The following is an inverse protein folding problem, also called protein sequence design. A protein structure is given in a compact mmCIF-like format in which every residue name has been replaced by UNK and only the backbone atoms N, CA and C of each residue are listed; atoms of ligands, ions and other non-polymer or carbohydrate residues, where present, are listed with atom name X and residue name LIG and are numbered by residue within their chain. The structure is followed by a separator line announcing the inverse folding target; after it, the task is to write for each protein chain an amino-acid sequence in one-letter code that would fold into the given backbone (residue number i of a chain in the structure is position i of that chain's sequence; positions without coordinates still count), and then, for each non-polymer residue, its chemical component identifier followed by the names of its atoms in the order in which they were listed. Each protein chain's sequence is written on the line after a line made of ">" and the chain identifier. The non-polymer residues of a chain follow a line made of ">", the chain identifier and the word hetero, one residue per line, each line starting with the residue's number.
data_IF_620158691239
#
_entry.id   IF_620158691239
#
_cell.length_a   1.000
_cell.length_b   1.000
_cell.length_c   1.000
_cell.angle_alpha   90.00
_cell.angle_beta   90.00
_cell.angle_gamma   90.00
#
_symmetry.space_group_name_H-M   'P 1'
#
loop_
_entity.id
_entity.type
_entity.pdbx_description
1 polymer ?
#
# COMPACT_ATOMS: atom_id res chain seq x y z
N UNK A 1 4.18 4.15 37.63
CA UNK A 1 2.91 3.10 36.72
C UNK A 1 2.62 3.71 35.00
N UNK A 2 2.49 5.60 34.83
CA UNK A 2 2.38 5.58 33.64
C UNK A 2 3.13 5.41 32.63
N UNK A 3 4.44 5.85 32.96
CA UNK A 3 5.67 5.78 32.07
C UNK A 3 5.86 4.21 31.93
N UNK A 4 5.63 3.11 32.48
CA UNK A 4 6.07 1.64 31.92
C UNK A 4 4.55 1.68 31.16
N UNK A 5 3.19 2.21 31.22
CA UNK A 5 1.87 1.88 30.51
C UNK A 5 2.75 2.33 29.11
N UNK A 6 3.10 3.78 29.00
CA UNK A 6 3.48 4.60 27.85
C UNK A 6 4.32 3.57 26.90
N UNK A 7 5.31 3.38 27.30
CA UNK A 7 6.07 2.44 26.93
C UNK A 7 5.89 0.95 26.38
N UNK A 8 4.67 0.60 26.76
CA UNK A 8 4.18 -0.69 26.44
C UNK A 8 3.47 -0.09 25.33
N UNK A 9 2.20 1.12 25.39
CA UNK A 9 1.58 0.99 23.96
C UNK A 9 2.69 1.45 22.98
N UNK A 10 3.84 2.33 23.01
CA UNK A 10 4.50 2.45 22.14
C UNK A 10 4.93 1.60 21.94
N UNK A 11 5.53 0.20 21.95
CA UNK A 11 6.16 -0.90 21.09
C UNK A 11 4.94 -1.94 21.07
N UNK A 12 3.70 -1.91 21.33
CA UNK A 12 2.57 -2.18 20.34
C UNK A 12 2.39 -1.35 19.14
N UNK A 13 2.44 0.12 19.26
CA UNK A 13 2.30 0.69 18.37
C UNK A 13 3.12 0.53 17.15
N UNK A 14 4.78 0.86 17.20
CA UNK A 14 5.68 -0.21 16.75
C UNK A 14 5.38 -1.17 16.05
N UNK A 15 5.09 -2.15 16.37
CA UNK A 15 4.59 -3.73 16.09
C UNK A 15 3.72 -3.83 15.24
N UNK A 16 2.50 -2.92 15.66
CA UNK A 16 1.41 -2.93 14.14
C UNK A 16 1.60 -1.95 13.49
N UNK A 17 2.75 -1.35 13.15
CA UNK A 17 2.98 -0.50 12.16
C UNK A 17 3.87 -1.27 11.21
N UNK A 18 4.69 -1.92 11.63
CA UNK A 18 5.49 -2.61 11.30
C UNK A 18 5.78 -3.60 10.77
N UNK A 19 4.26 -4.69 11.10
CA UNK A 19 3.72 -5.22 10.16
C UNK A 19 3.17 -4.91 9.22
N UNK A 20 2.09 -3.59 9.33
CA UNK A 20 1.84 -2.27 8.19
C UNK A 20 2.26 -2.40 7.07
N UNK A 21 3.97 -1.91 7.93
CA UNK A 21 4.71 -1.60 6.61
C UNK A 21 5.10 -3.01 5.96
N UNK A 22 5.28 -3.73 6.40
CA UNK A 22 5.68 -5.67 5.88
C UNK A 22 4.59 -5.27 4.24
N UNK A 23 3.32 -5.38 5.06
CA UNK A 23 2.22 -5.63 3.97
C UNK A 23 2.16 -4.79 3.03
N UNK A 24 2.41 -3.81 3.52
CA UNK A 24 1.76 -2.55 2.99
C UNK A 24 3.24 -2.89 1.89
N UNK A 25 3.88 -2.90 2.11
CA UNK A 25 5.47 -3.08 1.15
C UNK A 25 5.47 -4.12 0.07
N UNK A 26 4.96 -5.71 0.55
CA UNK A 26 4.79 -6.76 -0.12
C UNK A 26 3.21 -6.05 -1.15
N UNK A 27 2.41 -5.73 -0.96
CA UNK A 27 1.31 -5.07 -1.70
C UNK A 27 1.83 -4.58 -3.08
N UNK A 28 2.67 -3.22 -2.17
CA UNK A 28 2.93 -2.30 -3.44
C UNK A 28 3.93 -3.01 -4.50
N UNK A 29 4.92 -3.65 -3.57
CA UNK A 29 6.11 -4.02 -4.79
C UNK A 29 5.70 -5.37 -5.60
N UNK A 30 3.96 -5.93 -5.13
CA UNK A 30 3.37 -6.93 -6.31
C UNK A 30 2.79 -6.16 -7.13
N UNK A 31 1.98 -4.49 -6.52
CA UNK A 31 1.35 -3.93 -7.66
C UNK A 31 2.39 -3.61 -8.56
N UNK A 32 3.39 -2.58 -8.40
CA UNK A 32 4.73 -2.14 -9.06
C UNK A 32 5.20 -3.15 -10.01
N UNK A 33 5.20 -4.42 -9.72
CA UNK A 33 6.14 -5.61 -10.79
C UNK A 33 5.04 -6.12 -11.72
N UNK A 34 3.75 -6.36 -11.14
CA UNK A 34 2.83 -6.64 -12.02
C UNK A 34 1.65 -5.75 -12.74
N UNK A 35 1.79 -4.25 -12.67
CA UNK A 35 1.00 -2.97 -12.69
C UNK A 35 1.34 -2.97 -14.16
N UNK A 36 2.94 -2.89 -14.80
CA UNK A 36 3.27 -2.61 -15.96
C UNK A 36 3.01 -3.96 -16.93
N UNK A 37 2.86 -4.92 -16.82
CA UNK A 37 2.52 -6.13 -17.32
C UNK A 37 0.89 -6.00 -17.59
N UNK A 38 0.05 -5.82 -16.66
CA UNK A 38 -1.17 -5.69 -16.96
C UNK A 38 -1.39 -4.42 -18.04
N UNK A 39 -0.59 -3.81 -17.98
CA UNK A 39 -0.79 -2.24 -18.52
C UNK A 39 -0.51 -2.85 -19.60
N UNK A 40 0.42 -3.38 -20.18
CA UNK A 40 1.42 -3.81 -21.26
C UNK A 40 0.09 -4.80 -22.12
N UNK A 41 -1.01 -5.52 -21.40
CA UNK A 41 -1.56 -6.37 -21.79
C UNK A 41 -2.78 -6.15 -21.92
N UNK A 42 -3.29 -5.26 -21.26
CA UNK A 42 -4.59 -4.99 -21.55
C UNK A 42 -4.68 -3.61 -22.48
N UNK A 43 -3.59 -3.00 -22.69
CA UNK A 43 -3.38 -1.60 -23.55
C UNK A 43 -3.25 -2.35 -25.55
N UNK A 44 -2.71 -3.70 -25.33
CA UNK A 44 -1.69 -4.11 -26.29
C UNK A 44 -0.31 -3.16 -26.73
N UNK A 45 0.08 -2.78 -25.83
CA UNK A 45 1.36 -1.56 -26.45
C UNK A 45 2.81 -2.10 -25.43
N UNK A 46 3.38 -2.04 -25.29
CA UNK A 46 4.34 -2.01 -24.08
C UNK A 46 4.89 -1.05 -24.03
N UNK A 47 4.86 0.56 -24.91
CA UNK A 47 4.84 1.51 -24.31
C UNK A 47 3.84 2.13 -23.16
N UNK A 48 2.81 1.96 -23.40
CA UNK A 48 1.81 2.30 -21.99
C UNK A 48 2.17 1.57 -20.20
N UNK A 49 2.59 0.22 -20.82
CA UNK A 49 3.67 -0.26 -19.68
C UNK A 49 3.70 0.73 -18.10
N UNK A 50 4.15 1.54 -18.37
CA UNK A 50 4.88 2.65 -17.36
C UNK A 50 3.81 3.39 -16.75
N UNK A 51 2.22 3.82 -17.66
CA UNK A 51 1.31 4.33 -16.90
C UNK A 51 0.60 3.98 -15.54
N UNK A 52 0.90 2.36 -15.40
CA UNK A 52 0.37 1.83 -14.30
C UNK A 52 1.54 3.03 -12.82
N UNK A 53 2.58 2.44 -13.33
CA UNK A 53 3.35 3.08 -11.94
C UNK A 53 3.03 4.96 -11.91
N UNK A 54 2.94 5.62 -13.12
CA UNK A 54 2.60 6.86 -13.44
C UNK A 54 1.10 6.99 -12.36
N UNK A 55 0.31 6.41 -12.80
CA UNK A 55 -0.91 6.51 -12.46
C UNK A 55 -0.78 5.94 -10.57
N UNK A 56 -0.43 5.30 -10.08
CA UNK A 56 -0.31 5.16 -8.84
C UNK A 56 0.32 6.38 -8.04
N UNK A 57 1.78 6.66 -8.94
CA UNK A 57 2.73 8.00 -8.07
C UNK A 57 1.14 8.92 -8.30
N UNK A 58 0.79 9.74 -9.50
CA UNK A 58 -0.56 10.33 -9.65
C UNK A 58 -1.89 10.31 -8.35
N UNK A 59 -2.25 8.83 -8.12
CA UNK A 59 -3.33 8.92 -6.66
C UNK A 59 -2.35 9.26 -5.36
N UNK A 60 -1.25 9.01 -5.14
CA UNK A 60 -0.55 9.19 -4.18
C UNK A 60 -0.14 10.64 -4.11
N UNK A 61 0.22 11.34 -5.30
CA UNK A 61 0.25 13.14 -5.05
C UNK A 61 -1.09 13.36 -4.53
N UNK A 62 -2.07 13.25 -5.22
CA UNK A 62 -3.57 14.00 -4.71
C UNK A 62 -4.44 13.52 -3.59
N UNK A 63 -4.03 12.68 -3.15
CA UNK A 63 -4.62 11.37 -2.15
C UNK A 63 -3.50 12.08 -1.00
N UNK A 64 -2.23 13.02 -1.24
CA UNK A 64 -1.17 12.97 0.61
C UNK A 64 -1.93 13.93 1.42
N UNK A 65 -2.06 15.02 0.35
CA UNK A 65 -2.77 16.88 1.23
C UNK A 65 -4.22 16.43 2.00
N UNK A 66 -5.06 15.69 0.59
CA UNK A 66 -6.84 15.00 1.73
C UNK A 66 -6.56 14.28 3.16
N UNK A 67 -5.70 13.37 3.03
CA UNK A 67 -5.42 12.25 4.12
C UNK A 67 -4.34 13.49 5.52
N UNK A 68 -3.68 13.84 5.23
CA UNK A 68 -2.91 14.90 5.78
C UNK A 68 -4.00 15.68 7.17
N UNK A 69 -4.83 16.75 5.64
CA UNK A 69 -5.66 17.49 6.64
C UNK A 69 -6.77 16.40 7.27
N UNK A 70 -7.03 15.39 6.76
CA UNK A 70 -7.92 14.37 7.65
C UNK A 70 -7.03 13.82 8.65
N UNK A 71 -5.74 13.94 8.74
CA UNK A 71 -4.92 13.30 10.14
C UNK A 71 -5.05 14.46 11.52
N UNK A 72 -4.90 15.45 10.51
CA UNK A 72 -5.08 16.37 11.40
C UNK A 72 -6.40 17.16 11.85
N UNK A 73 -7.11 16.97 11.74
CA UNK A 73 -8.75 17.06 11.89
C UNK A 73 -9.41 15.76 12.80
N UNK A 74 -9.09 14.87 12.22
CA UNK A 74 -9.67 13.45 12.66
C UNK A 74 -9.02 12.52 13.55
N UNK A 75 -7.85 12.59 13.63
CA UNK A 75 -6.43 11.95 13.81
C UNK A 75 -6.39 10.98 12.76
N UNK A 76 -4.93 10.41 13.08
CA UNK A 76 -4.47 9.17 12.63
C UNK A 76 -4.95 8.03 12.00
N UNK A 77 -5.63 7.52 13.04
CA UNK A 77 -6.56 6.42 13.00
C UNK A 77 -7.41 6.13 11.61
N UNK A 78 -8.57 7.17 11.48
CA UNK A 78 -9.29 7.52 10.63
C UNK A 78 -8.65 8.03 9.36
N UNK A 79 -7.96 8.47 9.25
CA UNK A 79 -6.73 9.06 7.85
C UNK A 79 -6.25 7.95 7.48
N UNK A 80 -5.52 6.84 7.65
CA UNK A 80 -4.88 5.49 7.82
C UNK A 80 -6.14 4.82 7.21
N UNK A 81 -7.64 4.91 7.67
CA UNK A 81 -8.34 3.94 7.55
C UNK A 81 -8.80 4.19 5.81
N UNK A 82 -9.18 5.24 6.08
CA UNK A 82 -9.76 6.10 4.70
C UNK A 82 -9.10 5.56 3.62
N UNK A 83 -7.19 5.85 3.95
CA UNK A 83 -6.76 5.48 2.86
C UNK A 83 -6.48 3.96 1.72
N UNK A 84 -6.52 3.26 3.21
CA UNK A 84 -6.28 1.61 3.02
C UNK A 84 -7.63 1.74 2.57
N UNK A 85 -8.78 1.71 2.62
CA UNK A 85 -10.05 2.22 2.19
C UNK A 85 -10.20 1.72 0.78
N UNK A 86 -10.02 3.34 0.35
CA UNK A 86 -9.47 3.45 -0.92
C UNK A 86 -8.55 2.63 -1.83
N UNK A 87 -7.98 2.33 -1.51
CA UNK A 87 -7.01 1.47 -2.17
C UNK A 87 -8.04 -0.23 -1.84
N UNK A 88 -8.30 -0.65 -0.58
CA UNK A 88 -8.86 -1.88 -1.20
C UNK A 88 -9.61 -1.84 -2.47
N UNK A 89 -10.84 -0.41 -2.12
CA UNK A 89 -11.48 -0.09 -3.76
C UNK A 89 -10.69 -0.39 -5.25
N UNK A 90 -9.61 0.39 -5.37
CA UNK A 90 -8.78 0.21 -6.16
C UNK A 90 -8.33 -0.95 -6.69
N UNK A 91 -8.02 -2.13 -5.58
CA UNK A 91 -7.64 -3.78 -5.99
C UNK A 91 -8.79 -3.99 -6.85
N UNK A 92 -9.81 -3.81 -5.95
CA UNK A 92 -11.36 -4.61 -6.90
C UNK A 92 -11.54 -3.80 -8.12
N UNK A 93 -11.31 -2.79 -8.34
CA UNK A 93 -11.10 -2.06 -9.88
C UNK A 93 -10.43 -3.01 -10.70
N UNK A 94 -9.05 -3.04 -10.23
CA UNK A 94 -8.30 -3.62 -10.68
C UNK A 94 -8.39 -5.14 -11.56
N UNK A 95 -8.79 -5.75 -10.60
CA UNK A 95 -9.47 -6.94 -10.64
C UNK A 95 -10.30 -6.71 -12.03
N UNK A 96 -11.84 -5.98 -11.55
CA UNK A 96 -12.68 -5.92 -12.48
C UNK A 96 -12.27 -5.26 -13.41
N UNK A 97 -11.11 -5.06 -14.07
CA UNK A 97 -11.09 -4.01 -15.32
C UNK A 97 -9.83 -5.38 -16.03
N UNK A 98 -9.15 -5.97 -15.22
CA UNK A 98 -8.62 -7.15 -15.77
C UNK A 98 -9.46 -7.97 -16.38
N UNK A 99 -10.91 -8.69 -15.89
CA UNK A 99 -11.76 -9.55 -16.35
C UNK A 99 -12.61 -8.79 -17.09
N UNK A 100 -12.90 -7.61 -17.46
CA UNK A 100 -13.53 -6.52 -18.20
C UNK A 100 -12.61 -6.22 -19.75
N UNK A 101 -11.32 -6.18 -19.07
CA UNK A 101 -10.45 -5.85 -20.36
C UNK A 101 -10.85 -4.59 -20.92
N UNK A 102 -10.93 -3.76 -19.74
CA UNK A 102 -11.31 -2.16 -19.45
C UNK A 102 -10.19 -1.24 -19.41
N UNK A 103 -8.99 -1.06 -20.04
CA UNK A 103 -7.88 -0.42 -19.78
C UNK A 103 -7.92 0.94 -18.75
N UNK A 104 -9.03 2.00 -19.33
CA UNK A 104 -9.58 3.01 -18.30
C UNK A 104 -9.43 2.62 -17.06
N UNK A 105 -10.46 1.44 -16.93
CA UNK A 105 -10.78 1.24 -15.50
C UNK A 105 -9.80 0.79 -14.36
N UNK A 106 -8.40 0.32 -15.25
CA UNK A 106 -7.52 -0.43 -14.95
C UNK A 106 -6.76 1.00 -14.02
N UNK A 107 -6.05 1.62 -15.17
CA UNK A 107 -5.69 2.93 -14.51
C UNK A 107 -6.34 3.95 -13.39
N UNK A 108 -7.81 4.07 -13.35
CA UNK A 108 -8.00 4.63 -12.55
C UNK A 108 -8.30 3.02 -11.10
N UNK A 109 -7.83 2.02 -11.33
CA UNK A 109 -7.55 1.21 -9.82
C UNK A 109 -6.59 1.60 -9.23
N UNK A 110 -5.81 1.57 -10.05
CA UNK A 110 -3.79 1.81 -9.93
C UNK A 110 -3.91 3.48 -9.16
N UNK A 111 -4.73 4.79 -9.60
CA UNK A 111 -5.16 5.75 -8.99
C UNK A 111 -5.59 5.64 -7.53
N UNK A 112 -6.82 4.82 -7.59
CA UNK A 112 -6.81 4.89 -6.20
C UNK A 112 -6.08 3.90 -4.92
N UNK A 113 -5.19 2.80 -5.65
CA UNK A 113 -3.88 2.46 -4.91
C UNK A 113 -2.78 3.58 -4.50
N UNK A 114 -3.11 4.47 -5.05
CA UNK A 114 -2.14 5.40 -4.98
C UNK A 114 -2.35 5.48 -3.63
N UNK A 115 -3.82 6.08 -2.85
CA UNK A 115 -3.95 6.21 -1.64
C UNK A 115 -3.63 5.56 -0.72
N UNK A 116 -3.14 4.51 -0.48
CA UNK A 116 -2.53 3.37 0.27
C UNK A 116 -1.18 3.59 0.32
N UNK A 117 -0.68 3.92 -0.38
CA UNK A 117 0.56 4.26 -0.70
C UNK A 117 0.93 5.24 0.33
N UNK A 118 -0.01 6.71 -0.18
CA UNK A 118 -0.03 7.79 0.63
C UNK A 118 -0.24 7.62 2.76
N UNK A 119 -1.20 6.85 2.58
CA UNK A 119 -1.31 6.20 3.72
C UNK A 119 -0.07 5.40 4.61
N UNK A 120 0.51 4.64 4.09
CA UNK A 120 1.73 3.96 4.35
C UNK A 120 2.81 5.01 4.52
N UNK A 121 2.95 5.84 3.85
CA UNK A 121 3.98 6.92 3.82
C UNK A 121 3.71 7.55 4.86
N UNK A 122 2.19 7.96 5.57
CA UNK A 122 2.14 8.90 6.39
C UNK A 122 2.05 8.13 7.79
N UNK A 123 1.83 6.80 7.69
CA UNK A 123 1.75 5.71 9.24
C UNK A 123 3.69 5.87 9.74
N UNK A 124 4.65 6.11 9.37
CA UNK A 124 5.90 6.41 8.96
C UNK A 124 5.97 7.64 10.32
N UNK A 125 5.39 8.69 10.22
CA UNK A 125 5.02 9.57 11.10
C UNK A 125 4.30 9.41 12.32
N UNK A 126 3.69 8.31 12.48
CA UNK A 126 2.76 8.05 13.08
C UNK A 126 4.07 7.25 14.68
N UNK A 127 4.46 6.26 13.65
CA UNK A 127 5.69 5.68 14.41
C UNK A 127 6.54 7.12 15.44
N UNK A 128 6.43 7.99 14.85
CA UNK A 128 7.60 9.31 15.71
C UNK A 128 6.55 9.82 16.42
N UNK A 129 5.08 9.92 16.89
CA UNK A 129 4.39 11.19 17.22
C UNK A 129 4.25 10.64 18.92
N UNK A 130 4.38 9.62 19.37
CA UNK A 130 4.72 8.90 20.84
C UNK A 130 6.17 8.84 21.21
N UNK A 131 7.22 8.79 20.34
CA UNK A 131 8.72 8.33 20.43
C UNK A 131 9.17 9.53 21.02
N UNK A 132 10.17 9.49 22.19
CA UNK A 132 10.86 10.55 23.05
C UNK A 132 11.96 10.61 21.64
N UNK A 133 12.73 12.00 22.13
CA UNK A 133 13.85 12.71 21.25
C UNK A 133 14.52 10.88 21.25
N UNK A 134 15.00 10.56 22.19
CA UNK A 134 15.86 9.62 22.35
C UNK A 134 16.05 8.48 21.82
N UNK A 135 14.84 7.68 21.19
CA UNK A 135 14.17 6.60 20.82
C UNK A 135 13.57 7.41 19.09
N UNK A 136 13.23 8.32 18.23
CA UNK A 136 12.83 8.59 17.65
C UNK A 136 13.26 7.99 16.04
N UNK A 137 14.34 8.51 16.07
CA UNK A 137 15.61 7.75 15.21
C UNK A 137 15.50 6.24 15.01
N UNK A 138 15.53 5.19 16.00
CA UNK A 138 15.39 4.02 15.76
C UNK A 138 14.23 3.69 15.47
N UNK A 139 12.87 4.30 16.27
CA UNK A 139 11.63 3.87 16.14
C UNK A 139 11.15 4.07 14.52
N UNK A 140 11.65 5.11 14.33
CA UNK A 140 11.21 5.07 12.33
C UNK A 140 12.15 4.45 11.72
N UNK A 141 13.31 4.09 11.99
CA UNK A 141 14.50 3.47 11.10
C UNK A 141 14.13 1.85 11.05
N UNK A 142 13.20 1.63 12.24
CA UNK A 142 12.48 0.21 12.63
C UNK A 142 11.29 -0.27 11.14
N UNK A 143 10.42 1.04 11.63
CA UNK A 143 9.36 1.14 10.65
C UNK A 143 10.01 1.47 8.43
N UNK A 144 10.73 2.08 8.65
CA UNK A 144 11.47 2.41 7.26
C UNK A 144 11.94 0.89 7.00
N UNK A 145 13.04 0.08 7.63
CA UNK A 145 13.69 -0.90 7.32
C UNK A 145 12.45 -2.43 7.00
N UNK A 146 11.81 -2.11 8.18
CA UNK A 146 10.40 -3.18 7.55
C UNK A 146 9.49 -2.82 6.23
N UNK A 147 9.87 -1.89 5.86
CA UNK A 147 9.22 -1.52 4.48
C UNK A 147 10.02 -2.32 3.34
N UNK A 148 11.62 -1.91 3.46
CA UNK A 148 12.72 -3.12 2.39
C UNK A 148 12.31 -4.13 2.64
N UNK A 149 11.80 -4.63 4.18
CA UNK A 149 11.76 -6.02 3.37
C UNK A 149 10.47 -6.77 2.92
N UNK A 150 9.20 -6.01 2.78
CA UNK A 150 8.05 -6.20 2.24
C UNK A 150 8.11 -5.98 0.64
N UNK A 151 8.69 -4.67 0.45
CA UNK A 151 9.43 -4.20 -1.00
C UNK A 151 9.97 -5.27 -1.77
N UNK A 152 10.79 -5.94 -0.69
CA UNK A 152 11.73 -7.50 -1.35
C UNK A 152 10.79 -8.15 -1.81
N UNK A 153 9.96 -8.95 -0.79
CA UNK A 153 9.20 -9.72 -0.79
C UNK A 153 8.19 -10.02 -1.60
N UNK A 154 7.99 -8.72 -1.98
CA UNK A 154 6.43 -8.57 -2.74
C UNK A 154 6.91 -9.24 -4.42
N UNK A 155 7.38 -8.53 -5.10
CA UNK A 155 7.69 -9.43 -6.46
C UNK A 155 8.11 -10.68 -5.87
N UNK A 156 8.38 -11.16 -5.19
CA UNK A 156 8.57 -12.94 -4.72
C UNK A 156 7.17 -13.60 -4.54
N UNK A 157 6.35 -13.07 -4.37
CA UNK A 157 5.12 -13.48 -3.73
C UNK A 157 3.78 -13.39 -4.88
N UNK A 158 4.35 -13.19 -6.19
CA UNK A 158 3.44 -12.45 -7.03
C UNK A 158 3.22 -14.23 -7.82
N UNK A 159 4.27 -15.00 -7.98
CA UNK A 159 3.93 -16.78 -8.22
C UNK A 159 2.90 -17.27 -7.25
N UNK A 160 3.51 -17.58 -6.29
CA UNK A 160 2.30 -17.99 -5.13
C UNK A 160 0.83 -17.20 -4.97
N UNK A 161 1.09 -16.52 -5.13
CA UNK A 161 -0.52 -15.17 -5.34
C UNK A 161 -1.61 -15.67 -6.25
N UNK A 162 -0.64 -16.34 -7.25
CA UNK A 162 -1.07 -16.33 -8.65
C UNK A 162 -1.91 -17.33 -7.93
N UNK A 163 -1.42 -18.60 -7.52
CA UNK A 163 -1.59 -19.80 -6.78
C UNK A 163 -3.10 -19.78 -5.99
N UNK A 164 -3.20 -18.56 -5.46
CA UNK A 164 -4.28 -18.99 -4.58
C UNK A 164 -5.38 -18.38 -4.89
N UNK A 165 -4.97 -17.38 -5.71
CA UNK A 165 -5.96 -16.14 -6.72
C UNK A 165 -6.29 -17.27 -7.79
N UNK A 166 -6.04 -18.10 -8.03
CA UNK A 166 -6.50 -19.52 -9.21
C UNK A 166 -7.76 -20.18 -8.21
N UNK A 167 -7.25 -20.09 -7.27
CA UNK A 167 -8.27 -21.22 -6.04
C UNK A 167 -9.60 -20.25 -6.03
N UNK A 168 -9.58 -19.17 -5.75
CA UNK A 168 -10.48 -18.56 -5.51
C UNK A 168 -11.08 -17.68 -6.66
N UNK A 169 -11.17 -18.30 -7.37
CA UNK A 169 -11.60 -17.73 -9.25
C UNK A 169 -10.97 -16.21 -9.69
N UNK A 170 -9.85 -15.81 -9.11
CA UNK A 170 -9.47 -14.69 -9.59
C UNK A 170 -9.26 -14.44 -11.14
N UNK A 171 -9.16 -13.67 -11.69
CA UNK A 171 -8.41 -13.34 -13.38
C UNK A 171 -6.95 -13.55 -13.38
N UNK A 172 -6.29 -14.11 -14.16
CA UNK A 172 -4.72 -14.06 -14.18
C UNK A 172 -4.60 -12.99 -14.52
N UNK A 173 -3.12 -12.78 -13.11
CA UNK A 173 -2.12 -12.14 -12.90
C UNK A 173 -2.85 -10.97 -11.88
N UNK A 174 -3.96 -10.88 -11.51
CA UNK A 174 -4.63 -10.50 -10.49
C UNK A 174 -4.46 -11.15 -8.86
N UNK A 175 -3.48 -12.60 -8.63
CA UNK A 175 -3.71 -13.21 -7.69
C UNK A 175 -3.03 -12.73 -6.91
N UNK A 176 -1.59 -11.61 -7.55
CA UNK A 176 -0.96 -11.40 -6.02
C UNK A 176 -2.23 -10.10 -5.25
N UNK A 177 -2.81 -10.09 -5.54
CA UNK A 177 -3.52 -8.82 -4.75
C UNK A 177 -4.64 -9.15 -3.56
N UNK A 178 -4.05 -10.95 -3.16
CA UNK A 178 -4.72 -11.12 -2.18
C UNK A 178 -4.35 -11.24 -1.37
N UNK A 179 -2.20 -10.61 -1.16
CA UNK A 179 -1.91 -10.28 0.04
C UNK A 179 -1.88 -8.81 0.14
#
# INVERSE_FOLDING_TARGET
>A
DAVTDLSAVQRRTIAVLSVGQVLGGISFGATVSLGAVLAAHLSGSDALSGLATAAITLGTALTAVPLAALARRWGRRPALATGMTVALVGVGLVIAAVAGHAFALLLTGFVLIGAGQAANLQSRFAAADLATDASRGRDLSIVVWTTTIGAVLGPNLVGPGEVVGAAVGMPPLTGAHVF
#
